data_IF_686278995739
#
_entry.id   IF_686278995739
#
_cell.length_a   1.000
_cell.length_b   1.000
_cell.length_c   1.000
_cell.angle_alpha   90.00
_cell.angle_beta   90.00
_cell.angle_gamma   90.00
#
_symmetry.space_group_name_H-M   'P 1'
#
loop_
_entity.id
_entity.type
_entity.pdbx_description
1 polymer ?
#
# COMPACT_ATOMS: atom_id res chain seq x y z
N UNK A 1 10.80 4.43 -7.30
CA UNK A 1 9.29 3.90 -7.01
C UNK A 1 8.33 3.17 -7.91
N UNK A 2 8.61 2.87 -9.39
CA UNK A 2 7.66 1.51 -9.40
C UNK A 2 7.83 0.20 -9.58
N UNK A 3 9.32 0.00 -9.36
CA UNK A 3 9.63 -1.36 -9.11
C UNK A 3 9.23 -1.84 -7.58
N UNK A 4 9.35 -0.72 -6.61
CA UNK A 4 8.76 -0.91 -5.27
C UNK A 4 7.51 -0.99 -5.35
N UNK A 5 6.46 -0.51 -6.04
CA UNK A 5 5.19 -0.30 -6.28
C UNK A 5 4.37 -1.84 -6.75
N UNK A 6 5.27 -2.28 -7.81
CA UNK A 6 4.99 -3.69 -8.47
C UNK A 6 5.00 -4.66 -7.04
N UNK A 7 6.26 -4.88 -6.16
CA UNK A 7 7.28 -5.86 -5.83
C UNK A 7 5.80 -5.70 -4.44
N UNK A 8 5.44 -5.03 -4.02
CA UNK A 8 4.93 -4.65 -2.91
C UNK A 8 3.31 -4.61 -3.26
N UNK A 9 3.13 -4.64 -4.64
CA UNK A 9 1.65 -4.69 -4.71
C UNK A 9 1.66 -6.39 -5.36
N UNK A 10 2.37 -7.42 -5.42
CA UNK A 10 2.74 -8.99 -5.71
C UNK A 10 2.92 -9.57 -4.79
N UNK A 11 3.26 -8.77 -3.20
CA UNK A 11 3.36 -9.68 -2.16
C UNK A 11 1.81 -9.90 -1.46
N UNK A 12 1.09 -8.35 -1.59
CA UNK A 12 -0.37 -8.12 -1.25
C UNK A 12 -1.62 -9.20 -2.12
N UNK A 13 -0.84 -9.19 -3.52
CA UNK A 13 -1.44 -10.10 -4.09
C UNK A 13 -1.45 -11.56 -4.10
N UNK A 14 -0.31 -12.09 -3.56
CA UNK A 14 -0.03 -13.36 -2.99
C UNK A 14 -0.37 -13.26 -1.87
N UNK A 15 -0.69 -12.55 -0.79
CA UNK A 15 -1.27 -12.28 0.15
C UNK A 15 -2.70 -13.15 0.34
N UNK A 16 -3.73 -12.29 -0.75
CA UNK A 16 -4.85 -12.36 -1.10
C UNK A 16 -5.16 -14.07 -1.66
N UNK A 17 -4.13 -14.69 -2.67
CA UNK A 17 -4.01 -15.84 -2.99
C UNK A 17 -4.32 -17.06 -2.36
N UNK A 18 -3.10 -16.65 -0.85
CA UNK A 18 -2.69 -17.48 -0.05
C UNK A 18 -3.93 -17.51 0.97
N UNK A 19 -4.74 -16.76 1.05
CA UNK A 19 -5.72 -16.45 2.44
C UNK A 19 -4.88 -15.70 3.61
N UNK A 20 -4.13 -15.47 3.28
CA UNK A 20 -2.97 -14.11 4.45
C UNK A 20 -3.70 -12.84 4.31
N UNK A 21 -4.16 -12.77 3.73
CA UNK A 21 -5.10 -11.36 3.58
C UNK A 21 -6.72 -11.90 3.27
N UNK A 22 -7.48 -11.10 3.61
CA UNK A 22 -8.69 -11.60 3.72
C UNK A 22 -9.71 -10.22 2.95
N UNK A 23 -9.90 -10.45 1.64
CA UNK A 23 -10.63 -9.06 1.21
C UNK A 23 -12.49 -8.34 1.75
N UNK A 24 -12.07 -7.51 1.67
CA UNK A 24 -14.08 -6.91 2.21
C UNK A 24 -14.98 -7.46 1.29
N UNK A 25 -15.82 -7.19 1.59
CA UNK A 25 -17.15 -7.74 0.58
C UNK A 25 -17.10 -6.84 -0.58
N UNK A 26 -17.87 -7.12 -1.50
CA UNK A 26 -18.05 -6.37 -2.66
C UNK A 26 -18.44 -5.35 -2.64
N UNK A 27 -19.58 -4.39 -1.73
CA UNK A 27 -20.16 -3.44 -1.54
C UNK A 27 -18.95 -2.81 -1.00
N UNK A 28 -18.76 -2.89 -0.14
CA UNK A 28 -17.34 -2.06 1.05
C UNK A 28 -16.48 -1.75 -0.41
N UNK A 29 -15.85 -2.85 -0.92
CA UNK A 29 -14.58 -2.34 -2.53
C UNK A 29 -15.40 -1.25 -3.00
N UNK A 30 -16.86 -1.38 -3.22
CA UNK A 30 -16.77 -0.88 -5.21
C UNK A 30 -17.33 0.88 -4.14
N UNK A 31 -17.89 0.77 -2.52
CA UNK A 31 -17.75 2.18 -1.85
C UNK A 31 -16.50 2.53 -1.58
N UNK A 32 -15.22 1.65 -1.54
CA UNK A 32 -14.07 2.62 -1.58
C UNK A 32 -13.20 2.98 -2.85
N UNK A 33 -13.75 2.14 -3.96
CA UNK A 33 -13.52 2.79 -5.17
C UNK A 33 -14.29 3.81 -5.50
N UNK A 34 -15.30 3.90 -5.56
CA UNK A 34 -16.26 5.35 -5.12
C UNK A 34 -15.44 6.41 -4.81
N UNK A 35 -15.24 6.22 -3.40
CA UNK A 35 -14.04 7.33 -2.73
C UNK A 35 -12.72 8.05 -3.08
N UNK A 36 -12.40 7.29 -3.88
CA UNK A 36 -11.31 7.41 -4.19
C UNK A 36 -11.18 7.74 -5.77
N UNK A 37 -12.25 7.65 -6.18
CA UNK A 37 -12.88 8.40 -7.67
C UNK A 37 -12.79 9.32 -7.48
N UNK A 38 -14.28 9.24 -6.96
CA UNK A 38 -14.33 11.43 -6.49
C UNK A 38 -13.07 12.01 -6.09
N UNK A 39 -12.58 12.01 -5.09
CA UNK A 39 -10.88 12.39 -4.08
C UNK A 39 -10.00 13.01 -5.53
N UNK A 40 -9.95 11.64 -6.13
CA UNK A 40 -9.17 11.92 -7.93
C UNK A 40 -9.64 13.42 -8.72
N UNK A 41 -10.95 13.08 -8.62
CA UNK A 41 -11.78 14.32 -9.78
C UNK A 41 -11.45 15.35 -8.68
N UNK A 42 -11.48 15.44 -7.40
CA UNK A 42 -11.66 17.16 -6.84
C UNK A 42 -9.79 17.04 -6.77
N UNK A 43 -8.93 16.46 -6.89
CA UNK A 43 -7.65 16.93 -6.37
C UNK A 43 -6.68 17.02 -7.61
N UNK A 44 -6.98 16.09 -8.59
CA UNK A 44 -6.02 15.59 -9.57
C UNK A 44 -6.43 16.55 -10.97
N UNK A 45 -5.77 18.06 -11.26
CA UNK A 45 -6.61 18.98 -11.58
C UNK A 45 -5.82 18.33 -13.37
N UNK A 46 -4.64 18.09 -13.24
CA UNK A 46 -3.82 18.21 -14.47
C UNK A 46 -3.11 16.70 -15.08
N UNK A 47 -3.51 15.83 -14.77
CA UNK A 47 -3.74 15.00 -15.67
C UNK A 47 -5.15 13.61 -16.16
N UNK A 48 -4.67 14.10 -17.62
CA UNK A 48 -6.12 13.02 -18.29
C UNK A 48 -5.92 12.09 -18.39
N UNK A 49 -4.99 11.04 -18.04
CA UNK A 49 -4.72 9.96 -17.59
C UNK A 49 -4.79 8.90 -15.99
N UNK A 50 -5.85 10.57 -15.50
CA UNK A 50 -5.93 10.22 -14.04
C UNK A 50 -6.96 9.02 -13.59
N UNK A 51 -7.95 8.13 -14.58
CA UNK A 51 -8.52 7.54 -14.48
C UNK A 51 -7.25 6.25 -14.74
N UNK A 52 -6.11 6.45 -15.18
CA UNK A 52 -5.48 5.14 -15.73
C UNK A 52 -4.20 4.51 -14.50
N UNK A 53 -4.50 5.15 -13.31
CA UNK A 53 -3.57 4.68 -12.44
C UNK A 53 -4.90 4.38 -11.60
N UNK A 54 -4.11 3.20 -10.49
CA UNK A 54 -4.76 3.30 -9.49
C UNK A 54 -4.92 3.66 -8.19
N UNK A 55 -3.21 4.06 -8.15
CA UNK A 55 -2.88 4.46 -7.53
C UNK A 55 -2.78 6.50 -7.27
N UNK A 56 -3.46 6.83 -5.92
CA UNK A 56 -3.29 8.99 -6.11
C UNK A 56 -2.17 9.23 -6.04
N UNK A 57 -0.94 8.71 -5.21
CA UNK A 57 0.84 9.01 -5.49
C UNK A 57 1.70 7.67 -4.90
N UNK A 58 2.41 7.96 -4.95
CA UNK A 58 3.36 6.41 -5.31
C UNK A 58 4.20 6.18 -3.82
N UNK A 59 3.78 7.18 -2.69
CA UNK A 59 3.81 6.91 -1.18
C UNK A 59 2.91 6.42 -0.60
N UNK A 60 1.97 7.06 -0.62
CA UNK A 60 0.69 6.66 0.16
C UNK A 60 0.25 5.40 -0.38
N UNK A 61 0.28 4.96 -1.54
CA UNK A 61 -0.10 3.79 -2.32
C UNK A 61 0.79 2.81 -1.80
N UNK A 62 2.02 2.90 -1.80
CA UNK A 62 2.65 1.83 -1.13
C UNK A 62 2.37 1.86 0.49
N UNK A 63 2.23 2.92 1.46
CA UNK A 63 2.04 2.84 2.87
C UNK A 63 0.98 1.98 3.21
N UNK A 64 -0.47 2.39 2.28
CA UNK A 64 -1.82 1.51 2.11
C UNK A 64 -1.20 0.01 1.97
N UNK A 65 -0.20 -0.73 0.89
CA UNK A 65 -0.29 -1.46 0.92
C UNK A 65 0.53 -2.32 1.73
N UNK A 66 1.54 -1.53 2.32
CA UNK A 66 2.37 -2.08 3.67
C UNK A 66 1.62 -2.06 4.62
N UNK A 67 0.69 -1.68 5.15
CA UNK A 67 -0.29 -1.54 5.99
C UNK A 67 -1.74 -2.14 6.25
N UNK A 68 -1.64 -2.71 4.95
CA UNK A 68 -2.83 -3.56 4.62
C UNK A 68 -2.01 -4.96 5.16
N UNK A 69 -0.52 -5.17 4.68
CA UNK A 69 0.19 -6.84 5.19
C UNK A 69 0.37 -6.42 6.40
N UNK A 70 0.35 -5.51 7.30
CA UNK A 70 1.00 -5.42 8.57
C UNK A 70 1.95 -5.29 8.78
N UNK A 71 2.95 -4.80 7.92
CA UNK A 71 4.45 -3.99 7.59
C UNK A 71 4.71 -2.72 8.37
N UNK A 72 5.33 -1.99 8.55
CA UNK A 72 5.95 -0.72 8.68
C UNK A 72 5.83 0.21 7.77
N UNK A 73 4.76 1.21 7.44
CA UNK A 73 4.94 2.17 6.35
C UNK A 73 6.21 3.32 6.15
N UNK A 74 6.53 3.25 7.48
CA UNK A 74 7.97 4.43 7.75
C UNK A 74 9.29 3.96 7.65
N UNK A 75 10.04 3.74 6.26
CA UNK A 75 11.15 2.84 5.82
C UNK A 75 11.93 3.67 6.25
N UNK A 76 12.24 4.61 6.25
CA UNK A 76 13.60 5.80 7.16
C UNK A 76 13.70 5.62 8.40
N UNK A 77 12.74 4.63 9.16
CA UNK A 77 13.00 4.53 10.90
C UNK A 77 14.51 3.60 10.83
N UNK A 78 15.23 4.02 12.14
CA UNK A 78 14.81 4.83 13.49
C UNK A 78 15.05 6.00 12.83
N UNK A 79 15.90 6.68 11.21
CA UNK A 79 16.55 8.05 11.00
C UNK A 79 14.97 8.85 10.51
N UNK A 80 14.26 9.49 11.47
CA UNK A 80 13.19 10.46 11.41
C UNK A 80 13.96 11.70 10.63
N UNK A 81 14.84 12.28 10.61
CA UNK A 81 15.33 13.36 9.91
C UNK A 81 15.78 12.94 8.63
N UNK A 82 16.18 12.25 8.32
CA UNK A 82 15.93 11.14 6.81
C UNK A 82 14.15 11.09 6.65
N UNK A 83 13.81 10.50 7.21
CA UNK A 83 12.22 10.22 7.28
C UNK A 83 11.38 11.57 6.73
N UNK A 84 11.71 12.89 7.31
CA UNK A 84 11.32 13.81 6.68
C UNK A 84 11.69 14.97 5.60
N UNK A 85 13.38 14.73 5.41
CA UNK A 85 13.69 15.40 4.64
C UNK A 85 15.11 14.48 3.47
N UNK A 86 14.82 13.47 3.73
CA UNK A 86 15.54 12.55 2.71
C UNK A 86 14.16 11.85 1.44
N UNK A 87 14.29 11.36 0.21
CA UNK A 87 13.60 11.10 -0.76
C UNK A 87 13.47 9.76 -0.58
N UNK A 88 12.60 9.03 -0.65
CA UNK A 88 12.41 7.76 -0.83
C UNK A 88 12.82 7.14 -1.37
N UNK A 89 13.43 5.69 -1.59
CA UNK A 89 14.12 5.44 -2.84
C UNK A 89 14.18 3.70 -2.51
N UNK A 90 14.23 3.15 -3.78
CA UNK A 90 14.11 1.74 -4.20
C UNK A 90 14.86 0.60 -2.60
N UNK A 91 15.66 1.35 -2.54
CA UNK A 91 16.38 0.20 -1.28
C UNK A 91 16.25 0.51 -0.24
N UNK A 92 14.99 1.35 0.00
CA UNK A 92 14.47 1.53 1.81
C UNK A 92 13.31 0.65 1.56
N UNK A 93 12.95 -0.31 0.34
CA UNK A 93 11.94 -1.44 0.01
C UNK A 93 12.56 -3.13 0.39
N UNK A 94 14.35 -2.47 0.15
CA UNK A 94 14.66 -4.06 -0.24
C UNK A 94 14.86 -5.30 0.58
N UNK A 95 13.86 -5.09 2.13
CA UNK A 95 14.11 -5.88 2.91
C UNK A 95 12.38 -6.38 3.03
N UNK A 96 11.58 -6.01 2.39
CA UNK A 96 10.04 -6.29 3.01
C UNK A 96 9.59 -7.34 2.81
N UNK A 97 10.18 -8.65 1.87
CA UNK A 97 9.82 -9.75 1.73
C UNK A 97 10.28 -10.51 3.21
N UNK A 98 11.32 -10.69 3.82
CA UNK A 98 12.27 -11.14 4.69
C UNK A 98 10.94 -10.41 6.00
N UNK A 99 11.04 -9.40 6.29
CA UNK A 99 9.79 -8.15 6.88
C UNK A 99 8.45 -9.36 7.24
N UNK A 100 7.93 -9.35 5.90
CA UNK A 100 6.57 -10.11 5.72
C UNK A 100 6.55 -11.29 6.06
N UNK A 101 7.64 -11.90 5.62
CA UNK A 101 8.04 -13.40 6.56
C UNK A 101 7.79 -13.56 7.93
N UNK A 102 8.75 -12.76 8.18
CA UNK A 102 9.09 -12.71 9.68
C UNK A 102 7.75 -12.43 10.69
N UNK A 103 6.92 -11.39 10.09
CA UNK A 103 5.13 -11.11 10.37
C UNK A 103 4.76 -12.57 10.52
N UNK A 104 4.30 -12.93 9.30
CA UNK A 104 3.53 -13.98 9.23
C UNK A 104 3.93 -15.15 10.25
N UNK A 105 5.14 -15.52 10.64
CA UNK A 105 5.48 -16.85 11.52
C UNK A 105 4.93 -16.12 12.80
N UNK A 106 4.91 -14.68 13.11
CA UNK A 106 4.40 -14.47 14.12
C UNK A 106 2.92 -14.39 14.94
N UNK A 107 1.91 -14.04 12.95
CA UNK A 107 0.38 -13.84 13.12
C UNK A 107 -0.04 -15.28 12.46
N UNK A 108 -0.83 -16.15 13.30
CA UNK A 108 -1.68 -16.69 12.90
C UNK A 108 -3.31 -16.33 12.22
N UNK A 109 -3.59 -14.82 12.18
CA UNK A 109 -4.70 -14.63 11.64
C UNK A 109 -4.69 -14.10 10.54
N UNK A 110 -5.66 -14.09 10.02
CA UNK A 110 -5.83 -13.12 8.43
C UNK A 110 -5.70 -11.96 8.80
N UNK A 111 -4.85 -10.84 7.77
CA UNK A 111 -4.97 -9.62 7.45
C UNK A 111 -6.34 -8.91 6.97
N UNK A 112 -6.77 -7.39 7.08
CA UNK A 112 -7.74 -7.13 6.55
C UNK A 112 -6.99 -5.96 5.78
N UNK A 113 -7.83 -5.45 4.96
CA UNK A 113 -7.27 -3.90 3.87
C UNK A 113 -8.20 -3.15 5.07
N UNK A 114 -7.44 -1.65 4.71
CA UNK A 114 -7.84 -0.71 5.50
C UNK A 114 -8.94 0.42 4.80
N UNK A 115 -9.85 0.79 5.52
CA UNK A 115 -10.98 1.13 4.78
C UNK A 115 -9.83 2.60 4.14
N UNK A 116 -9.46 2.77 3.34
CA UNK A 116 -9.31 4.27 2.76
C UNK A 116 -10.47 5.01 2.55
N UNK A 117 -10.07 6.70 3.79
CA UNK A 117 -10.45 7.57 3.91
C UNK A 117 -9.44 8.34 2.99
N UNK A 118 -8.19 8.48 2.38
CA UNK A 118 -7.10 9.61 1.69
C UNK A 118 -8.13 9.96 -0.08
#
# INVERSE_FOLDING_TARGET
MHVPAVEVGMLWLSAVLTGDLTLPDAAEMQQSMGRVQQWKRDHVNFEPSRSCAVNTRFQQYLDVLLQDLGLNPYRKMPNILAGLFSQYDPTDYADIYEEYQARRKQENQPLHPLALDT
#
